data_IF_251721015887
#
_entry.id   IF_251721015887
#
_cell.length_a   1.000
_cell.length_b   1.000
_cell.length_c   1.000
_cell.angle_alpha   90.00
_cell.angle_beta   90.00
_cell.angle_gamma   90.00
#
_symmetry.space_group_name_H-M   'P 1'
#
loop_
_entity.id
_entity.type
_entity.pdbx_description
1 polymer ?
#
# COMPACT_ATOMS: atom_id res chain seq x y z
N UNK A 1 22.17 25.36 19.12
CA UNK A 1 21.44 24.99 18.80
C UNK A 1 21.42 24.10 17.94
N UNK A 2 22.04 22.73 17.84
CA UNK A 2 22.12 21.93 16.54
C UNK A 2 20.88 21.60 15.98
N UNK A 3 19.97 21.62 14.55
CA UNK A 3 19.18 21.28 14.18
C UNK A 3 19.77 19.97 13.83
N UNK A 4 19.01 18.90 14.86
CA UNK A 4 19.10 17.60 14.47
C UNK A 4 18.28 17.49 12.75
N UNK A 5 18.78 17.91 11.67
CA UNK A 5 18.57 17.34 10.25
C UNK A 5 18.39 15.89 10.22
N UNK A 6 16.96 15.48 10.50
CA UNK A 6 16.62 14.05 9.94
C UNK A 6 17.18 14.05 8.60
N UNK A 7 18.20 13.50 8.37
CA UNK A 7 18.13 12.48 7.05
C UNK A 7 17.12 11.69 6.48
N UNK A 8 16.41 12.04 5.92
CA UNK A 8 15.63 10.98 5.53
C UNK A 8 15.78 10.15 3.97
N UNK A 9 15.74 8.89 3.70
CA UNK A 9 15.99 8.28 2.91
C UNK A 9 14.61 8.06 1.74
N UNK A 10 15.33 8.47 0.65
CA UNK A 10 13.99 8.63 -0.94
C UNK A 10 14.80 6.98 -1.50
N UNK A 11 13.65 6.66 -1.71
CA UNK A 11 13.70 5.44 -2.37
C UNK A 11 13.06 5.74 -3.64
N UNK A 12 13.70 6.26 -5.13
CA UNK A 12 13.20 6.77 -6.65
C UNK A 12 12.18 5.98 -7.15
N UNK A 13 11.82 4.57 -6.75
CA UNK A 13 11.26 3.59 -6.80
C UNK A 13 10.23 2.48 -6.51
N UNK A 14 10.34 3.74 -5.00
CA UNK A 14 9.41 2.70 -3.76
C UNK A 14 8.55 1.81 -4.17
N UNK A 15 7.52 2.88 -4.31
CA UNK A 15 6.13 1.75 -4.47
C UNK A 15 5.81 1.32 -5.69
N UNK A 16 6.65 0.78 -6.57
CA UNK A 16 6.93 0.04 -7.67
C UNK A 16 7.99 -1.28 -7.36
N UNK A 17 8.92 -1.02 -6.44
CA UNK A 17 9.60 -2.22 -5.83
C UNK A 17 9.06 -3.18 -5.57
N UNK A 18 8.39 -2.65 -4.93
CA UNK A 18 7.73 -4.34 -3.92
C UNK A 18 7.09 -4.72 -4.99
N UNK A 19 6.88 -4.95 -5.67
CA UNK A 19 6.01 -5.80 -6.90
C UNK A 19 7.18 -6.43 -8.34
N UNK A 20 8.78 -5.45 -7.75
CA UNK A 20 9.81 -6.17 -8.84
C UNK A 20 10.11 -7.90 -8.64
N UNK A 21 10.77 -8.49 -9.41
CA UNK A 21 11.24 -10.13 -9.40
C UNK A 21 12.05 -9.81 -8.28
N UNK A 22 12.21 -10.55 -7.71
CA UNK A 22 13.39 -11.32 -6.44
C UNK A 22 14.80 -10.62 -7.11
N UNK A 23 15.03 -11.29 -8.04
CA UNK A 23 16.45 -10.74 -8.95
C UNK A 23 16.96 -9.58 -9.18
N UNK A 24 15.54 -8.75 -9.31
CA UNK A 24 15.57 -7.69 -9.34
C UNK A 24 15.58 -6.11 -8.06
N UNK A 25 15.26 -7.32 -6.99
CA UNK A 25 15.19 -6.48 -5.84
C UNK A 25 16.94 -5.99 -4.85
N UNK A 26 18.13 -6.91 -5.35
CA UNK A 26 19.21 -6.78 -4.71
C UNK A 26 19.80 -5.59 -5.32
N UNK A 27 19.72 -5.07 -5.91
CA UNK A 27 20.59 -3.49 -6.63
C UNK A 27 20.18 -2.20 -5.72
N UNK A 28 20.24 -2.02 -4.54
CA UNK A 28 19.64 -0.74 -4.29
C UNK A 28 20.80 0.52 -4.05
N UNK A 29 22.00 0.22 -4.02
CA UNK A 29 22.64 1.34 -3.37
C UNK A 29 22.51 2.91 -4.65
N UNK A 30 22.20 2.56 -6.25
CA UNK A 30 21.64 3.76 -6.76
C UNK A 30 20.08 3.96 -7.14
N UNK A 31 18.84 3.39 -5.95
CA UNK A 31 17.61 4.35 -6.04
C UNK A 31 17.50 4.53 -4.73
N UNK A 32 18.38 4.95 -3.86
CA UNK A 32 18.46 5.16 -2.63
C UNK A 32 19.48 6.43 -2.49
N UNK A 33 18.57 7.85 -1.86
CA UNK A 33 19.43 8.99 -1.75
C UNK A 33 19.05 9.16 -0.73
N UNK A 34 20.36 9.91 0.60
CA UNK A 34 20.16 10.48 2.02
C UNK A 34 19.67 12.05 1.41
N UNK A 35 18.61 12.29 1.64
CA UNK A 35 17.64 13.81 1.31
C UNK A 35 17.45 14.46 2.83
N UNK A 36 17.74 15.72 3.03
CA UNK A 36 16.88 16.70 4.12
C UNK A 36 15.52 16.93 3.79
N UNK A 37 14.98 17.06 4.82
CA UNK A 37 13.37 16.90 4.75
C UNK A 37 12.80 17.76 3.62
N UNK A 38 13.28 19.29 3.57
CA UNK A 38 12.64 19.82 2.18
C UNK A 38 13.28 18.98 1.02
N UNK A 39 14.16 18.76 0.50
CA UNK A 39 14.81 17.64 -0.46
C UNK A 39 13.88 16.84 -0.31
N UNK A 40 13.52 15.85 0.62
CA UNK A 40 12.56 14.70 0.13
C UNK A 40 10.95 15.25 0.03
N UNK A 41 10.43 16.46 0.69
CA UNK A 41 9.11 16.83 0.30
C UNK A 41 9.22 17.39 -1.14
N UNK A 42 10.20 18.71 -1.62
CA UNK A 42 10.06 18.43 -3.15
C UNK A 42 10.34 17.33 -4.37
N UNK A 43 11.16 16.24 -3.67
CA UNK A 43 11.21 15.08 -4.37
C UNK A 43 9.88 14.65 -4.67
N UNK A 44 9.22 14.32 -3.50
CA UNK A 44 7.95 13.86 -3.29
C UNK A 44 6.75 14.05 -4.08
N UNK A 45 6.77 15.39 -4.41
CA UNK A 45 5.99 16.20 -5.03
C UNK A 45 6.33 16.29 -6.65
N UNK A 46 7.72 16.18 -6.89
CA UNK A 46 7.86 15.77 -8.53
C UNK A 46 7.45 14.38 -8.99
N UNK A 47 8.02 13.28 -8.28
CA UNK A 47 7.75 11.65 -8.05
C UNK A 47 5.80 11.90 -8.24
N UNK A 48 5.37 12.89 -7.46
CA UNK A 48 3.58 12.72 -7.82
C UNK A 48 3.36 13.12 -9.31
N UNK A 49 3.88 14.09 -9.72
CA UNK A 49 3.93 14.56 -10.72
C UNK A 49 4.52 13.55 -12.15
N UNK A 50 5.59 12.76 -12.07
CA UNK A 50 5.94 11.19 -12.57
C UNK A 50 4.97 10.09 -12.64
N UNK A 51 4.37 10.05 -11.73
CA UNK A 51 3.53 8.62 -11.41
C UNK A 51 1.97 8.95 -11.84
N UNK A 52 1.11 10.07 -12.14
CA UNK A 52 0.33 10.60 -12.83
C UNK A 52 0.77 10.50 -14.13
N UNK A 53 2.20 10.67 -14.99
CA UNK A 53 2.49 10.58 -16.43
C UNK A 53 2.25 9.22 -16.64
N UNK A 54 3.43 8.35 -15.48
CA UNK A 54 3.15 6.70 -15.72
C UNK A 54 1.88 6.14 -15.57
N UNK A 55 0.98 6.91 -14.88
CA UNK A 55 -0.60 6.27 -15.05
C UNK A 55 -1.03 6.53 -16.14
N UNK A 56 -1.24 7.53 -16.57
CA UNK A 56 -1.52 7.49 -18.90
C UNK A 56 -1.00 6.65 -19.41
N UNK A 57 0.06 6.70 -19.34
CA UNK A 57 1.24 5.88 -19.96
C UNK A 57 0.72 4.63 -20.29
N UNK A 58 0.67 3.97 -19.19
CA UNK A 58 0.68 2.59 -18.93
C UNK A 58 -1.12 1.78 -18.30
N UNK A 59 -2.16 3.22 -18.48
CA UNK A 59 -3.36 2.85 -18.45
C UNK A 59 -3.81 2.46 -16.96
N UNK A 60 -2.83 2.57 -15.83
CA UNK A 60 -2.82 2.35 -15.10
C UNK A 60 -3.54 3.71 -13.75
N UNK A 61 -4.61 3.62 -13.52
CA UNK A 61 -5.15 4.86 -12.60
C UNK A 61 -4.48 4.29 -11.40
N UNK A 62 -3.82 5.94 -10.29
CA UNK A 62 -3.20 5.79 -8.88
C UNK A 62 -4.52 5.53 -8.28
N UNK A 63 -5.80 6.20 -8.49
CA UNK A 63 -6.85 5.44 -7.47
C UNK A 63 -7.62 4.55 -8.97
N UNK A 64 -7.86 3.51 -8.04
CA UNK A 64 -8.31 2.28 -9.36
C UNK A 64 -9.95 2.65 -8.72
N UNK A 65 -10.14 3.36 -8.17
CA UNK A 65 -11.71 3.58 -7.82
C UNK A 65 -12.35 2.39 -7.22
N UNK A 66 -11.77 1.01 -7.31
CA UNK A 66 -12.21 0.20 -6.06
C UNK A 66 -11.31 -0.04 -4.90
N UNK A 67 -12.24 -0.48 -3.87
CA UNK A 67 -11.31 -0.66 -2.50
C UNK A 67 -10.11 -1.59 -2.48
N UNK A 68 -9.04 -1.80 -2.09
CA UNK A 68 -7.91 -2.69 -1.47
C UNK A 68 -9.03 -3.93 -0.26
N UNK A 69 -10.45 -3.42 -0.11
CA UNK A 69 -10.48 -4.56 0.89
C UNK A 69 -12.34 -4.23 0.41
N UNK A 70 -12.97 -5.66 0.61
CA UNK A 70 -14.01 -5.59 0.52
C UNK A 70 -14.91 -5.89 1.93
N UNK A 71 -16.16 -5.39 2.09
CA UNK A 71 -16.74 -5.26 3.24
C UNK A 71 -18.12 -6.63 3.12
N UNK A 72 -17.44 -7.22 3.96
CA UNK A 72 -18.88 -8.32 4.12
C UNK A 72 -19.90 -8.10 4.98
N UNK A 73 -21.01 -8.10 4.23
CA UNK A 73 -22.09 -7.30 4.70
C UNK A 73 -22.56 -8.05 6.31
N UNK A 74 -22.65 -9.66 6.08
CA UNK A 74 -23.26 -10.40 6.41
C UNK A 74 -22.19 -10.24 8.03
N UNK A 75 -21.36 -10.25 7.76
CA UNK A 75 -20.13 -10.05 8.98
C UNK A 75 -19.97 -8.81 9.51
N UNK A 76 -20.02 -7.63 8.54
CA UNK A 76 -21.09 -6.39 9.71
C UNK A 76 -22.00 -6.51 10.77
N UNK A 77 -22.89 -6.94 9.83
CA UNK A 77 -24.10 -7.49 10.93
C UNK A 77 -23.93 -8.02 11.92
N UNK A 78 -23.50 -9.02 11.31
CA UNK A 78 -22.78 -10.03 13.23
C UNK A 78 -22.50 -8.97 14.13
N UNK A 79 -21.17 -8.77 13.50
CA UNK A 79 -19.99 -7.59 14.62
C UNK A 79 -20.72 -6.48 15.30
N UNK A 80 -22.01 -6.11 14.75
CA UNK A 80 -22.53 -4.85 15.08
C UNK A 80 -23.56 -5.20 15.83
N UNK A 81 -24.25 -6.45 16.15
CA UNK A 81 -25.51 -7.48 16.68
C UNK A 81 -24.71 -7.89 17.96
N UNK A 82 -23.38 -8.33 18.07
CA UNK A 82 -22.39 -8.52 19.12
C UNK A 82 -22.01 -7.43 19.93
N UNK A 83 -21.28 -6.44 19.20
CA UNK A 83 -21.27 -5.49 19.89
C UNK A 83 -22.03 -4.68 20.44
N UNK A 84 -23.36 -4.29 19.99
CA UNK A 84 -24.55 -3.91 20.53
C UNK A 84 -24.75 -4.88 21.99
N UNK A 85 -24.78 -5.94 21.95
CA UNK A 85 -24.81 -7.31 23.05
C UNK A 85 -24.07 -6.63 24.02
N UNK A 86 -23.06 -6.49 23.83
CA UNK A 86 -21.39 -6.42 24.58
C UNK A 86 -21.24 -5.44 25.39
N UNK A 87 -21.56 -4.03 24.91
CA UNK A 87 -21.17 -2.75 25.47
C UNK A 87 -22.26 -1.80 25.93
N UNK A 88 -23.45 -2.50 26.11
CA UNK A 88 -24.71 -1.90 26.60
C UNK A 88 -24.38 -0.98 27.63
N UNK A 89 -23.80 0.07 27.70
CA UNK A 89 -24.20 1.06 28.78
C UNK A 89 -25.54 1.09 29.25
N UNK A 90 -26.47 1.59 28.32
CA UNK A 90 -27.83 1.53 28.63
C UNK A 90 -28.31 -0.13 28.34
N UNK A 91 -29.82 -0.06 29.06
CA UNK A 91 -30.53 -1.30 28.55
C UNK A 91 -31.04 -1.38 27.68
N UNK A 92 -30.77 -2.26 26.49
CA UNK A 92 -31.02 -2.34 25.32
C UNK A 92 -32.97 -2.84 25.30
N UNK A 93 -33.51 -2.01 24.62
CA UNK A 93 -35.08 -2.54 23.94
C UNK A 93 -35.12 -4.21 24.31
N UNK A 94 -35.62 -4.98 24.67
CA UNK A 94 -35.57 -6.46 24.86
C UNK A 94 -36.23 -6.85 23.76
N UNK A 95 -36.66 -5.65 22.70
CA UNK A 95 -37.51 -6.61 21.29
C UNK A 95 -35.88 -6.78 20.31
N UNK A 96 -35.33 -5.71 20.45
CA UNK A 96 -33.57 -5.58 19.95
C UNK A 96 -32.63 -6.49 20.41
N UNK A 97 -32.53 -6.34 21.72
CA UNK A 97 -31.70 -7.94 21.84
C UNK A 97 -31.88 -8.92 21.41
N UNK A 98 -33.39 -9.84 21.24
CA UNK A 98 -34.16 -10.61 20.93
C UNK A 98 -33.39 -10.90 18.99
N UNK A 99 -33.41 -9.38 18.35
CA UNK A 99 -33.19 -9.74 17.35
C UNK A 99 -31.41 -9.97 16.63
N UNK A 100 -31.24 -8.99 18.03
CA UNK A 100 -29.37 -9.09 17.64
C UNK A 100 -29.14 -10.74 17.77
N UNK A 101 -29.41 -11.06 19.14
CA UNK A 101 -29.62 -12.87 19.39
C UNK A 101 -29.52 -13.72 18.28
N UNK A 102 -30.78 -13.33 17.29
CA UNK A 102 -31.00 -14.53 16.33
C UNK A 102 -30.59 -14.12 14.90
N UNK A 103 -29.72 -13.45 14.81
CA UNK A 103 -28.43 -12.57 14.06
C UNK A 103 -27.45 -13.62 14.48
N UNK A 104 -26.75 -13.50 15.70
CA UNK A 104 -25.82 -14.30 16.08
C UNK A 104 -26.04 -16.15 16.25
N UNK A 105 -27.13 -16.42 16.36
CA UNK A 105 -27.53 -17.90 16.50
C UNK A 105 -27.80 -18.31 14.71
N UNK A 106 -28.02 -17.83 13.96
CA UNK A 106 -27.70 -17.92 12.50
C UNK A 106 -26.44 -18.16 12.22
N UNK A 107 -25.90 -16.64 12.24
CA UNK A 107 -24.25 -16.91 12.35
C UNK A 107 -23.79 -18.32 12.41
N UNK A 108 -23.77 -18.55 13.49
CA UNK A 108 -22.87 -19.27 14.11
C UNK A 108 -23.60 -20.94 14.30
N UNK A 109 -25.28 -21.01 13.62
CA UNK A 109 -25.17 -22.05 13.68
C UNK A 109 -26.00 -22.95 14.86
N UNK A 110 -26.31 -22.41 15.82
CA UNK A 110 -26.55 -22.52 17.03
C UNK A 110 -28.28 -22.65 17.58
N UNK A 111 -28.41 -23.00 18.87
CA UNK A 111 -29.65 -22.70 19.26
C UNK A 111 -29.95 -22.01 20.20
N UNK A 112 -28.27 -21.93 21.62
CA UNK A 112 -28.20 -21.13 22.47
C UNK A 112 -27.19 -20.37 22.44
N UNK A 113 -27.32 -19.52 22.53
CA UNK A 113 -25.82 -18.38 22.49
C UNK A 113 -25.00 -18.58 23.74
N UNK A 114 -24.23 -18.42 23.90
CA UNK A 114 -23.05 -17.95 25.00
C UNK A 114 -22.79 -16.92 25.18
N UNK A 115 -22.32 -16.18 25.98
CA UNK A 115 -21.20 -14.72 26.08
C UNK A 115 -20.33 -14.72 25.41
N UNK A 116 -19.37 -16.06 25.91
CA UNK A 116 -18.13 -16.24 24.78
C UNK A 116 -18.44 -15.30 22.85
N UNK A 117 -19.33 -16.62 22.42
CA UNK A 117 -19.80 -16.11 21.43
C UNK A 117 -19.61 -14.84 20.86
N UNK A 118 -20.80 -14.10 21.74
CA UNK A 118 -21.09 -13.11 21.93
C UNK A 118 -19.59 -11.75 21.82
N UNK A 119 -18.49 -12.52 22.20
CA UNK A 119 -17.56 -11.52 22.58
C UNK A 119 -16.50 -11.95 21.74
N UNK A 120 -16.28 -13.14 21.23
CA UNK A 120 -15.76 -13.00 19.83
C UNK A 120 -16.44 -12.90 18.50
N UNK A 121 -18.04 -12.98 18.32
CA UNK A 121 -18.48 -12.00 17.15
C UNK A 121 -18.11 -10.40 17.58
N UNK A 122 -18.10 -9.69 18.30
CA UNK A 122 -17.54 -8.78 18.30
C UNK A 122 -16.10 -7.91 17.66
N UNK A 123 -15.40 -9.15 17.57
CA UNK A 123 -13.69 -8.74 17.52
C UNK A 123 -13.39 -8.93 15.47
N UNK A 124 -14.75 -10.32 15.12
CA UNK A 124 -14.71 -10.47 13.61
C UNK A 124 -14.38 -9.01 13.05
N UNK A 125 -13.19 -9.18 11.85
CA UNK A 125 -12.98 -8.23 10.96
C UNK A 125 -13.99 -8.57 9.74
N UNK A 126 -14.75 -7.59 9.52
CA UNK A 126 -15.97 -7.78 8.53
C UNK A 126 -15.17 -7.71 7.04
N UNK A 127 -13.67 -7.29 7.14
CA UNK A 127 -13.12 -6.82 5.86
C UNK A 127 -12.37 -8.03 5.09
N UNK A 128 -12.34 -8.05 4.34
CA UNK A 128 -11.49 -9.15 3.22
C UNK A 128 -10.97 -8.34 2.35
N UNK A 129 -9.88 -9.48 1.86
CA UNK A 129 -9.24 -8.38 1.02
C UNK A 129 -10.28 -8.83 -0.97
N UNK A 130 -9.83 -7.51 -1.48
CA UNK A 130 -10.86 -7.57 -2.70
C UNK A 130 -9.72 -7.97 -4.32
N UNK A 131 -9.88 -9.34 -4.49
CA UNK A 131 -9.23 -10.16 -5.77
C UNK A 131 -8.89 -9.42 -6.74
N UNK A 132 -10.27 -8.67 -7.48
CA UNK A 132 -10.15 -7.43 -8.42
C UNK A 132 -9.40 -5.56 -7.88
N UNK A 133 -8.96 -6.00 -6.61
CA UNK A 133 -7.90 -4.79 -6.51
C UNK A 133 -7.07 -5.20 -7.02
N UNK A 134 -6.60 -4.04 -8.61
CA UNK A 134 -5.02 -4.22 -8.93
C UNK A 134 -4.18 -2.40 -8.42
N UNK A 135 -3.77 -2.57 -7.62
CA UNK A 135 -2.91 -1.60 -7.44
C UNK A 135 -2.18 -0.84 -8.33
N UNK A 136 -2.03 0.48 -8.79
CA UNK A 136 -0.86 1.42 -9.48
C UNK A 136 0.12 0.90 -9.56
N UNK A 137 0.86 0.68 -9.04
CA UNK A 137 2.03 0.09 -9.21
C UNK A 137 2.25 -0.97 -9.26
N UNK A 138 1.62 -2.19 -9.07
CA UNK A 138 1.80 -3.68 -9.52
C UNK A 138 1.02 -3.60 -11.18
N UNK A 139 0.01 -2.87 -11.50
CA UNK A 139 -0.33 -2.80 -12.97
C UNK A 139 0.68 -2.40 -13.88
N UNK A 140 1.77 -1.02 -13.27
CA UNK A 140 2.56 -0.66 -14.03
C UNK A 140 3.62 -1.80 -13.91
N UNK A 141 4.48 -2.14 -13.16
CA UNK A 141 5.36 -3.32 -12.85
C UNK A 141 4.89 -4.28 -13.73
N UNK A 142 3.85 -4.94 -13.82
CA UNK A 142 3.28 -6.15 -14.79
C UNK A 142 3.34 -6.02 -16.54
N UNK A 143 3.00 -4.62 -16.54
CA UNK A 143 3.46 -3.88 -18.00
C UNK A 143 4.81 -3.21 -18.13
N UNK A 144 5.66 -3.23 -17.49
CA UNK A 144 6.89 -2.65 -17.73
C UNK A 144 7.83 -4.10 -17.92
N UNK A 145 7.36 -5.05 -17.11
CA UNK A 145 8.04 -6.62 -17.32
C UNK A 145 7.36 -7.38 -18.82
N UNK A 146 6.39 -7.22 -18.86
CA UNK A 146 5.33 -7.79 -20.03
C UNK A 146 6.75 -6.93 -21.35
N UNK A 147 6.66 -5.60 -21.22
CA UNK A 147 7.63 -4.86 -22.17
C UNK A 147 9.04 -5.37 -22.38
N UNK A 148 9.14 -5.97 -21.32
CA UNK A 148 10.99 -6.26 -21.04
C UNK A 148 11.87 -4.58 -20.54
N UNK A 149 10.68 -3.64 -20.33
CA UNK A 149 11.22 -1.95 -20.29
C UNK A 149 11.73 -1.87 -18.60
N UNK A 150 12.05 -2.61 -17.40
CA UNK A 150 12.20 -3.05 -16.11
C UNK A 150 13.64 -1.73 -16.11
N UNK A 151 14.59 -2.16 -17.59
CA UNK A 151 16.03 -1.03 -16.38
C UNK A 151 15.17 0.11 -16.84
N UNK A 152 15.22 0.39 -17.95
CA UNK A 152 14.32 1.97 -18.74
C UNK A 152 13.47 2.30 -17.98
N UNK A 153 12.81 1.84 -17.39
CA UNK A 153 11.61 2.18 -16.12
C UNK A 153 12.78 3.06 -15.29
N UNK A 154 13.29 2.06 -14.48
CA UNK A 154 14.23 2.49 -13.19
C UNK A 154 15.29 3.79 -13.55
N UNK A 155 15.74 3.57 -14.83
CA UNK A 155 16.56 4.62 -15.41
C UNK A 155 15.68 5.96 -15.29
N UNK A 156 14.33 6.24 -15.75
CA UNK A 156 13.61 7.50 -15.97
C UNK A 156 13.59 7.82 -15.04
N UNK A 157 12.84 6.95 -13.63
CA UNK A 157 13.01 7.19 -12.32
C UNK A 157 14.14 8.36 -11.80
N UNK A 158 15.33 7.58 -11.95
CA UNK A 158 16.90 8.19 -12.21
C UNK A 158 16.87 9.77 -12.69
N UNK A 159 16.39 9.14 -14.04
CA UNK A 159 16.92 10.55 -14.60
C UNK A 159 15.58 11.88 -14.61
N UNK A 160 14.77 11.56 -13.97
CA UNK A 160 13.55 12.69 -13.59
C UNK A 160 13.63 13.41 -12.09
N UNK A 161 14.72 12.36 -11.45
CA UNK A 161 15.18 12.85 -9.79
C UNK A 161 16.13 14.06 -10.24
N UNK A 162 17.25 13.71 -12.08
CA UNK A 162 18.15 14.71 -11.46
C UNK A 162 17.61 15.94 -12.50
N UNK A 163 16.87 15.88 -13.29
CA UNK A 163 16.01 16.60 -14.10
C UNK A 163 15.47 17.79 -13.38
N UNK A 164 14.66 17.59 -12.05
CA UNK A 164 13.82 18.41 -11.62
C UNK A 164 14.79 18.46 -10.46
N UNK A 165 15.45 17.96 -9.26
CA UNK A 165 15.91 18.00 -8.35
C UNK A 165 17.66 18.94 -8.22
N UNK A 166 18.46 19.01 -9.45
CA UNK A 166 19.52 19.33 -10.05
C UNK A 166 20.44 19.58 -8.65
N UNK A 167 20.79 17.90 -8.06
CA UNK A 167 21.50 18.17 -7.03
C UNK A 167 23.24 18.70 -7.23
N UNK A 168 23.78 19.13 -6.24
CA UNK A 168 24.89 19.90 -6.15
C UNK A 168 25.83 18.45 -6.13
N UNK A 169 25.84 17.55 -5.44
CA UNK A 169 26.40 16.58 -4.38
C UNK A 169 25.86 15.17 -4.97
N UNK A 170 25.73 14.24 -5.35
CA UNK A 170 25.50 12.73 -5.62
C UNK A 170 26.91 11.51 -5.61
N UNK A 171 26.87 10.76 -4.29
CA UNK A 171 27.49 9.74 -4.08
C UNK A 171 28.54 9.77 -5.36
N UNK A 172 29.69 9.60 -5.48
CA UNK A 172 30.48 9.07 -6.30
C UNK A 172 29.99 7.67 -7.67
N UNK A 173 29.58 6.51 -6.99
CA UNK A 173 28.98 5.90 -8.06
C UNK A 173 27.65 5.82 -8.25
N UNK A 174 27.06 6.97 -8.50
CA UNK A 174 25.51 7.01 -8.74
C UNK A 174 25.69 7.36 -9.35
N UNK A 175 24.53 6.73 -10.54
CA UNK A 175 24.40 6.75 -11.82
C UNK A 175 22.97 6.89 -12.28
N UNK A 176 22.53 7.82 -13.27
CA UNK A 176 21.03 7.81 -13.69
C UNK A 176 20.83 6.40 -14.93
N UNK A 177 22.38 5.81 -15.06
CA UNK A 177 22.19 4.78 -16.58
C UNK A 177 22.73 3.80 -15.92
N UNK A 178 22.72 3.26 -14.20
CA UNK A 178 23.49 2.05 -14.12
C UNK A 178 22.72 0.88 -14.19
N UNK A 179 23.29 0.01 -15.13
CA UNK A 179 22.79 -1.50 -15.63
C UNK A 179 23.58 -2.44 -14.71
N UNK A 180 22.32 -3.04 -13.77
CA UNK A 180 22.97 -4.10 -12.59
C UNK A 180 23.21 -5.42 -13.53
N UNK A 181 22.74 -5.04 -14.75
CA UNK A 181 23.31 -6.78 -16.26
C UNK A 181 25.15 -6.65 -16.85
N UNK A 182 25.20 -5.11 -16.72
CA UNK A 182 26.86 -4.63 -17.86
C UNK A 182 28.23 -5.11 -16.18
N UNK A 183 27.22 -4.43 -15.15
CA UNK A 183 28.76 -4.71 -14.14
C UNK A 183 28.91 -6.00 -13.54
N UNK A 184 27.94 -7.49 -14.01
CA UNK A 184 28.35 -8.93 -13.58
C UNK A 184 29.40 -9.37 -14.20
N UNK A 185 30.43 -8.31 -14.74
CA UNK A 185 31.30 -9.05 -15.69
C UNK A 185 33.02 -8.47 -15.76
N UNK A 186 32.88 -7.46 -14.09
CA UNK A 186 34.12 -7.27 -13.70
C UNK A 186 34.60 -8.06 -12.62
#
# INVERSE_FOLDING_TARGET
MTRFCQQNYIHLVSQQQQHFPIDHKSYKSHDNLLLCGSCHLITSLNEDILKLRISKEYDAPIDSGASKLNSDPILYKVKNAARALAQSKNPLPDERAIQYREILKDFYQVEELDEEQIREAAKIDPKNENPNYHGHGEKVVEQVMANGELLEFQMRWRQHFLETMKPKFLPELWSATHNPNKDKYF
#
